data_IF_825297668996
#
_entry.id   IF_825297668996
#
_cell.length_a   1.000
_cell.length_b   1.000
_cell.length_c   1.000
_cell.angle_alpha   90.00
_cell.angle_beta   90.00
_cell.angle_gamma   90.00
#
_symmetry.space_group_name_H-M   'P 1'
#
loop_
_entity.id
_entity.type
_entity.pdbx_description
1 polymer ?
#
# COMPACT_ATOMS: atom_id res chain seq x y z
N UNK A 1 -4.63 -16.65 -28.48
CA UNK A 1 -5.56 -17.93 -27.12
C UNK A 1 -6.77 -17.53 -27.80
N UNK A 2 -7.80 -18.11 -28.43
CA UNK A 2 -9.34 -17.35 -28.42
C UNK A 2 -9.58 -17.00 -27.37
N UNK A 3 -10.72 -15.73 -27.70
CA UNK A 3 -10.94 -14.39 -26.64
C UNK A 3 -11.84 -15.92 -25.56
N UNK A 4 -11.56 -15.69 -23.76
CA UNK A 4 -12.84 -15.96 -23.17
C UNK A 4 -14.46 -15.62 -23.67
N UNK A 5 -15.27 -16.88 -23.50
CA UNK A 5 -16.69 -16.26 -23.94
C UNK A 5 -16.76 -15.43 -22.67
N UNK A 6 -18.36 -14.27 -23.08
CA UNK A 6 -18.54 -13.58 -21.48
C UNK A 6 -18.92 -14.66 -20.28
N UNK A 7 -19.71 -15.79 -20.44
CA UNK A 7 -19.97 -16.74 -19.37
C UNK A 7 -18.95 -17.04 -18.99
N UNK A 8 -17.59 -17.40 -19.35
CA UNK A 8 -16.28 -17.77 -18.97
C UNK A 8 -15.67 -16.92 -18.19
N UNK A 9 -15.72 -15.57 -18.76
CA UNK A 9 -15.32 -14.18 -17.72
C UNK A 9 -16.02 -14.17 -16.54
N UNK A 10 -17.17 -14.55 -16.81
CA UNK A 10 -18.31 -13.69 -15.35
C UNK A 10 -17.97 -15.46 -14.72
N UNK A 11 -18.21 -16.28 -14.98
CA UNK A 11 -17.67 -17.78 -13.97
C UNK A 11 -16.10 -17.64 -13.53
N UNK A 12 -15.20 -16.85 -14.18
CA UNK A 12 -14.06 -16.74 -13.08
C UNK A 12 -14.07 -15.21 -12.39
N UNK A 13 -14.56 -14.40 -12.71
CA UNK A 13 -14.97 -13.38 -12.00
C UNK A 13 -15.75 -13.53 -10.52
N UNK A 14 -16.72 -14.51 -10.38
CA UNK A 14 -17.15 -15.70 -9.62
C UNK A 14 -16.39 -15.94 -8.42
N UNK A 15 -15.20 -16.91 -9.46
CA UNK A 15 -14.74 -17.91 -8.37
C UNK A 15 -13.32 -16.80 -8.00
N UNK A 16 -12.99 -15.52 -8.61
CA UNK A 16 -11.81 -14.79 -7.99
C UNK A 16 -12.73 -14.19 -6.67
N UNK A 17 -14.22 -13.53 -6.81
CA UNK A 17 -15.00 -12.90 -5.85
C UNK A 17 -14.72 -13.97 -4.87
N UNK A 18 -15.07 -15.23 -4.61
CA UNK A 18 -14.86 -16.25 -3.63
C UNK A 18 -14.01 -16.02 -2.82
N UNK A 19 -12.17 -16.11 -3.83
CA UNK A 19 -11.21 -16.39 -3.27
C UNK A 19 -10.55 -15.28 -2.19
N UNK A 20 -10.82 -14.19 -3.05
CA UNK A 20 -10.63 -12.45 -2.36
C UNK A 20 -11.08 -12.94 -1.48
N UNK A 21 -12.83 -13.30 -0.92
CA UNK A 21 -13.50 -13.14 0.08
C UNK A 21 -13.06 -14.00 1.23
N UNK A 22 -12.18 -14.99 1.00
CA UNK A 22 -11.91 -15.59 2.03
C UNK A 22 -10.18 -15.82 2.09
N UNK A 23 -9.75 -14.62 1.86
CA UNK A 23 -7.93 -14.14 1.97
C UNK A 23 -8.34 -13.05 3.41
N UNK A 24 -7.49 -13.47 4.29
CA UNK A 24 -7.64 -12.77 5.22
C UNK A 24 -6.03 -11.89 5.36
N UNK A 25 -4.90 -12.37 4.96
CA UNK A 25 -3.72 -11.75 4.97
C UNK A 25 -3.59 -10.79 3.35
N UNK A 26 -2.44 -10.16 4.25
CA UNK A 26 -2.79 -9.11 2.83
C UNK A 26 -1.92 -10.08 1.24
N UNK A 27 -0.83 -10.39 1.85
CA UNK A 27 -0.55 -11.68 0.47
C UNK A 27 -1.20 -12.49 0.25
N UNK A 28 -2.30 -13.22 1.08
CA UNK A 28 -3.08 -13.98 0.40
C UNK A 28 -3.97 -13.24 -0.64
N UNK A 29 -4.68 -12.02 -0.40
CA UNK A 29 -5.28 -11.07 -1.06
C UNK A 29 -4.69 -10.55 -2.23
N UNK A 30 -3.52 -10.36 -2.72
CA UNK A 30 -2.82 -9.97 -3.74
C UNK A 30 -2.66 -11.56 -4.61
N UNK A 31 -2.06 -12.43 -3.75
CA UNK A 31 -2.42 -13.71 -4.69
C UNK A 31 -3.56 -14.45 -5.17
N UNK A 32 -4.52 -14.32 -4.87
CA UNK A 32 -5.55 -14.56 -5.18
C UNK A 32 -6.27 -13.47 -6.39
N UNK A 33 -5.49 -12.17 -6.25
CA UNK A 33 -6.28 -11.44 -7.02
C UNK A 33 -4.87 -11.38 -8.27
N UNK A 34 -3.96 -11.59 -8.26
CA UNK A 34 -3.04 -11.81 -9.32
C UNK A 34 -3.35 -13.48 -10.16
N UNK A 35 -3.69 -14.23 -9.19
CA UNK A 35 -3.85 -15.46 -10.04
C UNK A 35 -5.37 -15.12 -10.56
N UNK A 36 -5.71 -14.64 -10.06
CA UNK A 36 -7.64 -14.74 -10.70
C UNK A 36 -7.37 -13.84 -12.07
N UNK A 37 -6.52 -12.54 -12.13
CA UNK A 37 -5.94 -11.56 -13.14
C UNK A 37 -5.61 -12.52 -14.16
N UNK A 38 -4.61 -13.41 -14.39
CA UNK A 38 -3.54 -14.07 -14.75
C UNK A 38 -4.40 -15.32 -15.85
N UNK A 39 -5.23 -15.20 -14.98
CA UNK A 39 -6.53 -16.53 -15.60
C UNK A 39 -7.53 -15.74 -16.55
N UNK A 40 -7.64 -14.71 -16.36
CA UNK A 40 -8.55 -13.99 -17.31
C UNK A 40 -7.46 -13.01 -18.60
N UNK A 41 -6.43 -12.98 -17.47
CA UNK A 41 -5.52 -11.48 -19.03
C UNK A 41 -3.79 -12.57 -18.64
N UNK A 42 -3.72 -13.79 -19.60
CA UNK A 42 -2.64 -13.83 -19.29
C UNK A 42 -1.11 -13.47 -19.74
N UNK A 43 -0.41 -13.21 -18.34
CA UNK A 43 0.87 -12.33 -18.50
C UNK A 43 2.78 -13.44 -18.30
N UNK A 44 2.87 -12.54 -18.88
CA UNK A 44 4.58 -13.68 -18.82
C UNK A 44 5.11 -13.50 -17.51
N UNK A 45 4.83 -11.75 -17.08
CA UNK A 45 5.62 -11.20 -15.43
C UNK A 45 4.51 -10.46 -14.97
N UNK A 46 3.92 -10.71 -13.77
CA UNK A 46 2.63 -9.99 -12.74
C UNK A 46 3.38 -9.60 -11.86
N UNK A 47 3.05 -8.73 -11.05
CA UNK A 47 3.38 -8.00 -9.65
C UNK A 47 2.13 -7.84 -8.75
N UNK A 48 1.74 -7.90 -7.61
CA UNK A 48 0.79 -7.15 -6.49
C UNK A 48 1.20 -6.60 -6.03
N UNK A 49 1.04 -5.17 -5.90
CA UNK A 49 1.86 -4.08 -5.27
C UNK A 49 0.67 -3.60 -3.86
N UNK A 50 1.19 -3.45 -2.52
CA UNK A 50 0.66 -2.81 -1.61
C UNK A 50 1.25 -1.56 -1.50
N UNK A 51 0.11 -0.21 -1.23
CA UNK A 51 0.09 0.96 -1.31
C UNK A 51 0.19 1.60 -0.23
N UNK A 52 0.78 2.34 0.97
CA UNK A 52 0.58 3.58 1.95
C UNK A 52 -0.54 4.44 1.14
N UNK A 53 -1.93 4.46 0.78
CA UNK A 53 -2.85 5.13 0.55
C UNK A 53 -2.95 6.56 0.52
N UNK A 54 -2.20 7.18 1.60
CA UNK A 54 -1.93 8.52 1.79
C UNK A 54 -0.43 8.99 1.30
N UNK A 55 0.47 8.15 0.81
CA UNK A 55 1.84 8.46 0.28
C UNK A 55 2.19 7.78 -1.08
N UNK A 56 1.22 6.83 -1.41
CA UNK A 56 1.56 5.87 -2.77
C UNK A 56 2.89 5.28 -2.57
N UNK A 57 3.45 4.88 -1.73
CA UNK A 57 4.94 4.34 -1.79
C UNK A 57 4.44 2.84 -1.55
N UNK A 58 5.03 2.32 -1.86
CA UNK A 58 5.19 0.62 -1.80
C UNK A 58 5.40 0.20 -0.71
N UNK A 59 4.82 -0.33 0.26
CA UNK A 59 4.43 -1.07 1.66
C UNK A 59 4.84 -2.66 2.10
N UNK A 60 4.47 -3.18 0.74
CA UNK A 60 4.69 -4.44 0.62
C UNK A 60 4.58 -5.08 -1.02
N UNK A 61 4.67 -6.33 -1.06
CA UNK A 61 4.15 -6.74 -2.39
C UNK A 61 4.46 -8.69 -2.86
N UNK A 62 3.83 -8.83 -3.89
CA UNK A 62 4.11 -10.64 -4.35
C UNK A 62 4.50 -10.02 -5.93
N UNK A 63 5.45 -10.71 -6.54
CA UNK A 63 5.58 -10.90 -7.74
C UNK A 63 6.15 -12.34 -8.37
N UNK A 64 5.16 -12.89 -9.50
CA UNK A 64 6.23 -13.83 -10.22
C UNK A 64 7.27 -13.02 -11.30
N UNK A 65 8.20 -13.48 -11.21
CA UNK A 65 9.35 -13.30 -12.60
C UNK A 65 9.70 -11.81 -12.55
N UNK A 66 9.61 -11.36 -11.18
CA UNK A 66 9.60 -9.81 -11.12
C UNK A 66 11.36 -9.26 -11.88
N UNK A 67 10.68 -7.59 -11.82
CA UNK A 67 12.11 -6.83 -12.41
C UNK A 67 13.42 -7.28 -11.37
N UNK A 68 14.42 -7.63 -12.04
CA UNK A 68 15.86 -7.48 -11.27
C UNK A 68 15.92 -6.45 -10.71
N UNK A 69 16.81 -6.92 -9.56
CA UNK A 69 17.22 -5.98 -8.46
C UNK A 69 17.79 -4.80 -8.80
N UNK A 70 18.59 -4.40 -9.79
CA UNK A 70 19.32 -3.47 -10.79
C UNK A 70 18.29 -2.53 -10.94
N UNK A 71 17.18 -3.31 -11.65
CA UNK A 71 16.17 -2.34 -12.52
C UNK A 71 15.30 -1.54 -11.07
N UNK A 72 15.53 -2.03 -10.22
CA UNK A 72 14.85 -0.80 -9.04
C UNK A 72 14.66 -0.04 -8.96
N UNK A 73 16.15 0.98 -8.31
CA UNK A 73 16.36 2.00 -8.08
C UNK A 73 16.13 3.04 -9.12
N UNK A 74 16.19 2.52 -10.51
CA UNK A 74 15.84 3.86 -11.76
C UNK A 74 14.21 3.66 -11.71
N UNK A 75 13.42 2.43 -11.01
CA UNK A 75 12.06 2.33 -11.65
C UNK A 75 11.43 3.47 -10.28
N UNK A 76 12.01 3.25 -9.11
CA UNK A 76 11.54 3.69 -8.01
C UNK A 76 11.75 5.58 -8.13
N UNK A 77 12.83 6.04 -8.90
CA UNK A 77 13.54 7.65 -9.42
C UNK A 77 12.35 8.01 -10.25
N UNK A 78 12.06 6.86 -11.30
CA UNK A 78 11.02 7.18 -12.09
C UNK A 78 9.09 7.43 -11.17
N UNK A 79 8.76 6.51 -10.94
CA UNK A 79 7.85 6.65 -10.07
C UNK A 79 7.30 7.74 -8.69
N UNK A 80 8.55 7.65 -8.10
CA UNK A 80 8.66 8.56 -6.50
C UNK A 80 9.47 9.70 -7.12
N UNK A 81 9.69 9.96 -7.42
CA UNK A 81 10.92 11.31 -8.03
C UNK A 81 10.65 12.23 -8.99
N UNK A 82 10.73 11.71 -10.44
CA UNK A 82 10.48 12.14 -11.76
C UNK A 82 8.72 12.88 -11.48
N UNK A 83 8.22 11.42 -11.96
CA UNK A 83 6.38 11.57 -11.40
C UNK A 83 6.06 12.13 -12.55
N UNK A 84 6.86 12.49 -13.68
CA UNK A 84 6.09 13.13 -14.96
C UNK A 84 5.86 12.08 -16.51
N UNK A 85 5.93 10.37 -15.99
CA UNK A 85 5.57 9.85 -17.02
C UNK A 85 4.41 9.54 -17.23
N UNK A 86 3.53 8.53 -18.38
CA UNK A 86 2.40 8.45 -18.66
C UNK A 86 1.47 7.93 -18.12
N UNK A 87 1.83 6.95 -17.64
CA UNK A 87 1.33 6.01 -16.92
C UNK A 87 2.08 5.95 -15.01
N UNK A 88 2.60 6.92 -14.63
CA UNK A 88 3.22 6.99 -13.62
C UNK A 88 1.69 6.80 -12.39
N UNK A 89 2.16 6.37 -11.58
CA UNK A 89 1.24 5.59 -10.63
C UNK A 89 0.38 6.73 -9.46
N UNK A 90 0.72 7.89 -9.74
CA UNK A 90 0.18 9.08 -9.19
C UNK A 90 -1.14 9.94 -9.90
N UNK A 91 -0.44 9.88 -11.30
CA UNK A 91 -1.39 10.00 -12.23
C UNK A 91 -2.18 8.86 -12.66
N UNK A 92 -2.35 7.44 -12.51
CA UNK A 92 -3.42 6.67 -12.57
C UNK A 92 -3.89 6.48 -11.48
N UNK A 93 -3.78 7.13 -9.78
CA UNK A 93 -4.53 7.19 -9.17
C UNK A 93 -5.68 8.40 -9.28
N UNK A 94 -5.28 9.24 -10.03
CA UNK A 94 -6.51 10.31 -10.07
C UNK A 94 -7.38 9.54 -11.46
N UNK A 95 -7.22 8.83 -11.99
CA UNK A 95 -7.71 8.51 -13.26
C UNK A 95 -9.02 8.15 -12.85
N UNK A 96 -10.14 8.31 -14.15
CA UNK A 96 -11.56 7.75 -14.27
C UNK A 96 -11.11 6.02 -13.56
N UNK A 97 -10.80 5.99 -15.02
CA UNK A 97 -10.57 4.51 -15.19
C UNK A 97 -9.38 3.93 -14.26
N UNK A 98 -10.07 2.52 -13.45
CA UNK A 98 -8.69 2.30 -12.49
C UNK A 98 -7.20 1.30 -13.64
N UNK A 99 -7.96 0.99 -15.09
CA UNK A 99 -7.19 0.23 -15.48
C UNK A 99 -6.39 0.97 -16.74
N UNK A 100 -5.38 0.59 -17.02
CA UNK A 100 -4.17 1.34 -18.28
C UNK A 100 -3.53 0.46 -18.87
N UNK A 101 -3.35 0.63 -19.72
CA UNK A 101 -2.20 -0.07 -20.98
C UNK A 101 -1.44 0.80 -21.58
N UNK A 102 -0.41 0.76 -21.33
CA UNK A 102 0.89 1.49 -21.53
C UNK A 102 0.87 2.21 -23.46
N UNK A 103 0.64 1.11 -23.79
CA UNK A 103 0.37 1.25 -25.21
C UNK A 103 -0.38 2.09 -25.82
N UNK A 104 -1.75 1.82 -24.94
CA UNK A 104 -3.00 2.95 -25.50
C UNK A 104 -2.52 4.45 -24.69
N UNK A 105 -2.13 4.35 -23.46
CA UNK A 105 -1.47 5.62 -22.87
C UNK A 105 -0.67 6.38 -23.77
N UNK A 106 0.27 5.78 -24.21
CA UNK A 106 1.33 6.17 -25.36
C UNK A 106 1.35 6.48 -27.25
N UNK A 107 -0.94 6.30 -27.13
CA UNK A 107 -0.93 6.35 -28.53
C UNK A 107 0.28 5.16 -29.36
N UNK A 108 0.29 4.37 -29.28
CA UNK A 108 1.17 3.43 -29.78
C UNK A 108 2.91 3.81 -29.66
N UNK A 109 3.06 4.92 -29.42
CA UNK A 109 4.85 5.44 -29.14
C UNK A 109 5.33 5.23 -27.85
N UNK A 110 5.59 3.72 -27.69
CA UNK A 110 6.18 3.49 -26.86
C UNK A 110 7.28 4.16 -25.81
N UNK A 111 8.25 4.08 -26.82
CA UNK A 111 9.37 5.02 -26.81
C UNK A 111 9.12 6.19 -26.44
N UNK A 112 8.06 7.02 -25.97
CA UNK A 112 8.21 8.02 -25.46
C UNK A 112 7.84 7.97 -23.81
N UNK A 113 7.66 6.98 -23.02
CA UNK A 113 7.32 6.39 -22.28
C UNK A 113 9.13 6.51 -21.64
N UNK A 114 9.60 7.36 -20.39
CA UNK A 114 10.50 7.20 -19.92
C UNK A 114 10.87 5.26 -18.92
N UNK A 115 9.60 5.03 -18.49
CA UNK A 115 9.72 4.20 -18.25
C UNK A 115 9.95 2.72 -18.90
N UNK A 116 8.94 2.66 -20.01
CA UNK A 116 9.83 1.64 -21.38
C UNK A 116 10.60 1.56 -21.69
N UNK A 117 11.52 3.25 -21.82
CA UNK A 117 12.85 2.59 -22.25
C UNK A 117 13.91 2.08 -21.55
N UNK A 118 13.77 2.89 -20.21
CA UNK A 118 14.83 2.63 -19.20
C UNK A 118 14.64 1.13 -18.60
N UNK A 119 13.48 0.84 -18.70
CA UNK A 119 12.50 -0.06 -17.50
C UNK A 119 12.17 -2.00 -18.58
N UNK A 120 11.15 -1.22 -19.41
CA UNK A 120 10.36 -2.60 -19.80
C UNK A 120 11.45 -3.32 -21.24
N UNK A 121 11.89 -2.10 -21.97
CA UNK A 121 12.27 -2.55 -22.83
C UNK A 121 13.75 -3.12 -22.95
N UNK A 122 14.58 -2.89 -21.89
CA UNK A 122 15.73 -3.70 -21.98
C UNK A 122 15.39 -5.43 -21.10
N UNK A 123 14.47 -4.86 -20.64
CA UNK A 123 14.02 -6.45 -19.98
C UNK A 123 13.50 -7.41 -21.30
N UNK A 124 13.09 -6.79 -22.47
CA UNK A 124 12.56 -7.58 -23.63
C UNK A 124 11.15 -7.56 -23.36
N UNK A 125 9.85 -6.96 -22.64
CA UNK A 125 8.82 -6.08 -22.15
C UNK A 125 8.41 -5.72 -23.10
N UNK A 126 6.99 -6.20 -23.66
CA UNK A 126 6.13 -5.67 -25.02
C UNK A 126 5.90 -4.28 -24.74
N UNK A 127 4.74 -4.67 -23.55
CA UNK A 127 3.86 -3.83 -23.05
C UNK A 127 3.46 -4.48 -21.86
N UNK A 128 2.77 -3.02 -20.72
CA UNK A 128 2.56 -3.58 -19.40
C UNK A 128 1.27 -3.38 -19.41
N UNK A 129 0.29 -3.64 -18.80
CA UNK A 129 -1.17 -3.19 -18.21
C UNK A 129 -1.33 -3.33 -16.76
N UNK A 130 -1.67 -2.07 -16.38
CA UNK A 130 -1.74 -1.74 -14.60
C UNK A 130 -3.46 -1.63 -14.30
N UNK A 131 -3.45 -2.31 -13.20
CA UNK A 131 -5.09 -1.88 -12.77
C UNK A 131 -4.53 -1.54 -11.13
N UNK A 132 -5.31 -0.74 -10.59
CA UNK A 132 -4.85 0.36 -9.51
C UNK A 132 -6.28 0.05 -8.62
N UNK A 133 -5.61 -1.04 -7.70
CA UNK A 133 -7.00 -0.70 -6.60
C UNK A 133 -7.34 -0.03 -5.53
N UNK A 134 -8.28 0.79 -6.01
CA UNK A 134 -8.57 1.80 -5.32
C UNK A 134 -10.35 2.02 -5.19
N UNK A 135 -10.71 2.57 -3.89
CA UNK A 135 -11.86 2.65 -3.70
C UNK A 135 -12.04 4.37 -2.87
N UNK A 136 -13.07 5.14 -2.60
CA UNK A 136 -13.49 6.33 -1.52
C UNK A 136 -12.57 7.05 -2.09
N UNK A 137 -11.40 7.59 -3.39
CA UNK A 137 -10.40 8.31 -3.60
C UNK A 137 -9.38 8.23 -3.00
N UNK A 138 -9.03 7.21 -2.50
CA UNK A 138 -7.89 6.51 -2.11
C UNK A 138 -7.63 4.89 -2.66
N UNK A 139 -5.68 4.81 -2.75
CA UNK A 139 -5.06 3.76 -3.68
C UNK A 139 -4.71 3.20 -2.79
N UNK A 140 -5.04 1.72 -2.91
CA UNK A 140 -4.49 1.04 -1.94
C UNK A 140 -2.90 -0.27 -2.32
N UNK A 141 -3.30 -0.37 -3.39
CA UNK A 141 -2.46 -1.29 -4.17
C UNK A 141 -2.48 -0.73 -5.71
N UNK A 142 -1.93 -1.67 -6.45
CA UNK A 142 -1.90 -1.93 -7.81
C UNK A 142 -1.13 -3.08 -8.14
N UNK A 143 -1.78 -3.72 -9.35
CA UNK A 143 -1.67 -5.29 -9.98
C UNK A 143 -1.32 -4.47 -11.25
N UNK A 144 0.32 -5.18 -11.89
CA UNK A 144 1.06 -5.07 -13.16
C UNK A 144 1.22 -6.27 -13.60
N UNK A 145 0.82 -6.29 -15.17
CA UNK A 145 0.89 -7.44 -15.79
C UNK A 145 1.93 -6.96 -16.83
N UNK A 146 2.76 -7.72 -17.32
CA UNK A 146 3.54 -7.67 -18.22
C UNK A 146 3.61 -8.60 -19.43
N UNK A 147 3.71 -8.06 -20.50
CA UNK A 147 4.26 -9.34 -21.97
C UNK A 147 5.22 -9.39 -22.41
N UNK A 148 6.06 -10.01 -22.52
CA UNK A 148 7.09 -10.19 -23.25
C UNK A 148 7.41 -10.24 -24.97
N UNK A 149 8.10 -9.66 -25.38
CA UNK A 149 8.00 -9.47 -27.03
C UNK A 149 7.46 -10.67 -27.86
N UNK A 150 8.05 -11.87 -27.75
CA UNK A 150 7.49 -12.75 -28.03
C UNK A 150 6.17 -12.63 -27.94
N UNK A 151 5.24 -12.17 -26.31
CA UNK A 151 3.89 -12.81 -26.55
C UNK A 151 2.87 -11.97 -27.42
N UNK A 152 1.51 -12.20 -27.16
CA UNK A 152 0.64 -11.56 -28.09
C UNK A 152 0.66 -10.25 -27.71
N UNK A 153 0.56 -9.70 -28.27
CA UNK A 153 -0.04 -7.35 -27.87
C UNK A 153 -1.53 -8.04 -26.58
N UNK A 154 -1.52 -6.78 -25.68
CA UNK A 154 -2.98 -7.01 -24.67
C UNK A 154 -3.95 -6.06 -25.74
N UNK A 155 -5.36 -6.42 -25.76
CA UNK A 155 -6.26 -6.14 -26.33
C UNK A 155 -6.87 -5.47 -25.39
N UNK A 156 -7.83 -4.62 -26.47
CA UNK A 156 -9.40 -4.07 -25.11
C UNK A 156 -10.05 -4.85 -24.38
N UNK A 157 -9.83 -6.59 -25.00
CA UNK A 157 -10.89 -7.28 -24.19
C UNK A 157 -10.30 -7.14 -23.00
N UNK A 158 -8.54 -7.87 -22.70
CA UNK A 158 -7.87 -8.00 -21.78
C UNK A 158 -8.18 -6.64 -20.83
N UNK A 159 -8.04 -5.45 -21.37
CA UNK A 159 -7.86 -4.31 -20.43
C UNK A 159 -9.21 -4.26 -19.88
N UNK A 160 -10.57 -4.28 -20.73
CA UNK A 160 -11.92 -4.51 -20.23
C UNK A 160 -11.92 -5.59 -18.36
N UNK A 161 -11.84 -6.79 -18.55
CA UNK A 161 -11.40 -7.83 -18.47
C UNK A 161 -10.29 -7.52 -16.65
N UNK A 162 -9.55 -6.75 -17.24
CA UNK A 162 -8.71 -6.38 -16.32
C UNK A 162 -9.29 -5.19 -14.50
N UNK A 163 -10.09 -4.66 -15.65
CA UNK A 163 -10.69 -3.26 -14.82
C UNK A 163 -11.73 -3.96 -13.81
N UNK A 164 -12.38 -5.24 -14.35
CA UNK A 164 -13.40 -5.65 -13.17
C UNK A 164 -13.42 -6.50 -12.14
N UNK A 165 -11.25 -6.58 -12.06
CA UNK A 165 -10.63 -7.09 -10.54
C UNK A 165 -10.24 -5.88 -9.52
N UNK A 166 -10.30 -4.20 -9.96
CA UNK A 166 -9.98 -3.43 -9.37
C UNK A 166 -11.35 -3.58 -7.78
N UNK A 167 -12.63 -3.21 -8.36
CA UNK A 167 -13.24 -3.62 -7.33
C UNK A 167 -13.22 -4.71 -5.93
N UNK A 168 -13.22 -5.73 -6.23
CA UNK A 168 -13.29 -6.73 -5.19
C UNK A 168 -12.07 -6.97 -4.80
N UNK A 169 -10.78 -6.89 -5.27
CA UNK A 169 -9.29 -6.88 -5.01
C UNK A 169 -9.62 -5.81 -4.16
N UNK A 170 -9.74 -4.27 -4.41
CA UNK A 170 -9.30 -3.54 -2.99
C UNK A 170 -10.30 -3.43 -2.17
N UNK A 171 -11.62 -3.99 -2.18
CA UNK A 171 -12.44 -4.46 -1.32
C UNK A 171 -11.78 -5.49 -0.32
N UNK A 172 -11.20 -6.70 -0.48
CA UNK A 172 -10.28 -7.54 0.13
C UNK A 172 -9.15 -7.28 0.73
N UNK A 173 -8.78 -6.11 -0.25
CA UNK A 173 -7.34 -5.37 0.41
C UNK A 173 -7.72 -4.73 2.06
N UNK A 174 -8.71 -4.00 1.39
CA UNK A 174 -8.70 -3.48 2.53
C UNK A 174 -8.79 -3.84 3.88
N UNK A 175 -10.16 -5.28 3.65
CA UNK A 175 -10.65 -5.74 5.09
C UNK A 175 -9.69 -6.16 5.48
N UNK A 176 -8.47 -6.90 5.03
CA UNK A 176 -6.99 -7.61 5.47
C UNK A 176 -6.62 -6.85 5.92
N UNK A 177 -6.67 -5.16 5.40
CA UNK A 177 -5.35 -4.35 6.60
C UNK A 177 -6.31 -3.71 7.79
N UNK A 178 -7.53 -4.18 8.00
CA UNK A 178 -8.63 -4.06 9.28
C UNK A 178 -8.38 -5.27 10.29
N UNK A 179 -7.85 -6.16 9.25
CA UNK A 179 -7.55 -7.19 10.48
C UNK A 179 -6.97 -7.63 11.45
N UNK A 180 -7.11 -7.13 12.81
CA UNK A 180 -5.84 -7.25 13.65
C UNK A 180 -5.42 -8.47 13.42
N UNK A 181 -4.09 -8.87 13.53
CA UNK A 181 -3.31 -9.42 13.93
C UNK A 181 -3.17 -9.88 14.75
N UNK A 182 -4.30 -11.34 15.06
CA UNK A 182 -4.12 -12.07 16.35
C UNK A 182 -2.94 -12.88 17.10
N UNK A 183 -1.72 -12.55 16.50
CA UNK A 183 -0.50 -12.73 16.85
C UNK A 183 0.97 -12.08 16.49
N UNK A 184 0.81 -10.73 17.85
CA UNK A 184 1.37 -10.03 17.78
C UNK A 184 2.95 -10.91 18.14
N UNK A 185 3.72 -11.08 17.16
CA UNK A 185 5.13 -11.95 17.93
C UNK A 185 5.99 -10.81 18.39
N UNK A 186 6.83 -11.71 18.86
CA UNK A 186 7.82 -11.09 19.90
C UNK A 186 9.14 -10.17 19.28
N UNK A 187 8.64 -8.75 18.66
CA UNK A 187 9.28 -8.38 17.98
C UNK A 187 9.60 -6.87 19.10
N UNK A 188 10.56 -6.69 19.24
CA UNK A 188 11.05 -5.50 20.05
C UNK A 188 9.76 -4.02 19.84
N UNK A 189 9.37 -3.56 20.49
CA UNK A 189 8.69 -2.45 20.36
C UNK A 189 9.97 -1.01 19.71
N UNK A 190 10.97 -1.45 19.96
CA UNK A 190 12.30 -0.08 19.69
C UNK A 190 11.88 0.09 18.41
N UNK A 191 12.39 1.41 17.52
CA UNK A 191 12.73 1.61 16.39
C UNK A 191 13.95 1.05 15.77
N UNK A 192 14.41 0.31 14.39
CA UNK A 192 15.69 0.12 13.97
C UNK A 192 16.41 1.45 12.89
N UNK A 193 17.36 1.00 12.56
CA UNK A 193 17.90 2.14 11.87
C UNK A 193 18.63 0.99 10.38
N UNK A 194 18.43 1.40 9.50
CA UNK A 194 18.55 1.36 8.20
C UNK A 194 19.38 2.30 7.98
N UNK A 195 20.93 1.76 7.35
CA UNK A 195 21.16 3.17 6.31
C UNK A 195 21.57 2.77 5.35
N UNK A 196 21.31 3.73 3.78
CA UNK A 196 21.54 3.34 2.57
C UNK A 196 23.18 3.93 2.00
N UNK A 197 23.66 3.79 1.33
CA UNK A 197 24.92 4.70 0.18
C UNK A 197 23.72 5.54 -0.90
N UNK A 198 24.60 6.31 -1.47
CA UNK A 198 23.78 6.88 -2.81
C UNK A 198 23.36 6.00 -3.78
N UNK A 199 23.76 4.80 -3.76
CA UNK A 199 23.03 3.60 -4.83
C UNK A 199 22.24 3.20 -4.16
N UNK A 200 21.31 3.52 -3.04
CA UNK A 200 20.22 2.59 -2.09
C UNK A 200 20.86 1.07 -1.70
N UNK A 201 22.44 1.04 -1.65
CA UNK A 201 22.65 -0.30 -0.86
C UNK A 201 23.18 -0.27 0.43
N UNK A 202 23.00 -0.84 1.39
CA UNK A 202 22.60 -1.08 2.53
C UNK A 202 23.91 -0.60 3.33
N UNK A 203 24.70 0.37 3.89
CA UNK A 203 25.97 0.33 4.03
C UNK A 203 25.70 0.12 6.03
N UNK A 204 24.70 -0.24 7.07
CA UNK A 204 24.08 -0.73 8.36
C UNK A 204 22.74 -0.97 8.41
N UNK A 205 22.62 -1.78 8.98
CA UNK A 205 21.36 -2.47 9.51
C UNK A 205 21.35 -2.47 10.97
N UNK A 206 20.74 -1.77 11.67
CA UNK A 206 20.80 -2.20 13.23
C UNK A 206 19.88 -3.72 13.56
N UNK A 207 20.48 -4.35 14.51
CA UNK A 207 19.40 -5.90 14.88
C UNK A 207 17.79 -5.40 14.96
N UNK A 208 17.23 -4.65 15.15
CA UNK A 208 16.12 -3.90 15.85
C UNK A 208 15.65 -3.71 14.51
N UNK A 209 15.97 -2.87 13.41
CA UNK A 209 16.09 -3.66 11.94
C UNK A 209 15.85 -4.57 11.33
N UNK A 210 16.88 -5.34 11.40
CA UNK A 210 16.94 -6.82 10.99
C UNK A 210 15.38 -7.36 11.02
N UNK A 211 14.56 -7.42 12.02
CA UNK A 211 13.75 -8.06 12.11
C UNK A 211 12.23 -7.38 12.05
N UNK A 212 12.14 -6.06 12.33
CA UNK A 212 11.30 -5.59 11.12
C UNK A 212 11.45 -5.62 9.61
N UNK A 213 12.54 -5.59 9.26
CA UNK A 213 12.82 -6.18 7.70
C UNK A 213 12.00 -7.54 6.88
N UNK A 214 12.18 -8.00 8.27
CA UNK A 214 12.06 -9.81 8.12
C UNK A 214 10.13 -9.49 8.44
N UNK A 215 9.71 -8.75 9.19
CA UNK A 215 8.63 -8.88 9.35
C UNK A 215 7.54 -8.18 8.05
N UNK A 216 8.09 -7.52 7.22
CA UNK A 216 7.72 -6.47 5.96
C UNK A 216 6.82 -7.99 5.11
N UNK A 217 5.89 -7.58 4.66
CA UNK A 217 4.76 -8.70 3.75
C UNK A 217 5.23 -8.10 2.30
N UNK A 218 6.48 -9.17 2.13
CA UNK A 218 7.00 -8.77 0.64
C UNK A 218 7.99 -10.47 0.51
N UNK A 219 7.45 -11.03 -0.70
CA UNK A 219 8.08 -12.12 -1.16
C UNK A 219 9.36 -11.76 -2.18
N UNK A 220 10.57 -12.16 -1.03
CA UNK A 220 11.84 -11.76 -1.56
C UNK A 220 12.77 -12.80 -1.96
N UNK A 221 13.11 -12.43 -2.89
CA UNK A 221 14.31 -13.79 -3.88
C UNK A 221 15.70 -12.66 -3.23
N UNK A 222 16.17 -13.34 -1.89
CA UNK A 222 17.29 -13.24 -2.09
C UNK A 222 17.41 -11.93 -0.68
N UNK A 223 19.17 -11.49 -0.67
CA UNK A 223 19.00 -10.44 0.56
C UNK A 223 18.77 -8.94 0.08
N UNK A 224 18.15 -8.75 -0.74
CA UNK A 224 17.64 -7.43 -1.02
C UNK A 224 16.83 -6.59 -0.09
N UNK A 225 16.60 -5.22 -0.01
CA UNK A 225 16.11 -4.73 1.20
C UNK A 225 14.45 -4.56 0.47
N UNK A 226 13.41 -4.46 1.35
CA UNK A 226 12.31 -4.65 0.82
C UNK A 226 12.28 -3.24 0.27
N UNK A 227 10.78 -3.58 -0.75
CA UNK A 227 10.48 -2.40 -1.32
C UNK A 227 9.92 -1.25 -0.49
N UNK A 228 9.04 -1.27 0.59
CA UNK A 228 8.90 -0.50 1.10
C UNK A 228 10.52 0.44 1.60
N UNK A 229 11.04 -0.12 1.86
CA UNK A 229 12.89 0.54 2.35
C UNK A 229 12.99 1.07 1.30
N UNK A 230 12.91 0.87 0.39
CA UNK A 230 13.89 1.49 -0.78
C UNK A 230 12.52 2.45 -1.63
N UNK A 231 11.06 2.28 -1.65
CA UNK A 231 10.10 2.98 -1.93
C UNK A 231 10.39 4.65 -1.11
N UNK A 232 10.38 4.82 -0.01
CA UNK A 232 10.59 5.24 1.15
C UNK A 232 12.65 6.72 1.39
N UNK A 233 13.01 5.84 0.80
CA UNK A 233 14.50 6.15 1.10
C UNK A 233 14.37 6.91 -0.67
N UNK A 234 14.02 6.46 -1.57
CA UNK A 234 14.04 6.86 -2.64
C UNK A 234 13.22 8.34 -2.92
N UNK A 235 12.31 8.07 -2.32
CA UNK A 235 11.55 9.69 -2.02
C UNK A 235 11.99 10.78 -1.17
N UNK A 236 13.01 10.18 -0.09
CA UNK A 236 13.67 11.04 0.78
C UNK A 236 14.71 11.81 -0.28
N UNK A 237 15.15 11.23 -1.47
CA UNK A 237 16.59 12.01 -2.22
C UNK A 237 15.84 12.69 -3.19
N UNK A 238 14.43 12.64 -3.18
CA UNK A 238 13.85 13.84 -4.13
C UNK A 238 14.15 15.70 -3.48
N UNK A 239 14.81 16.01 -4.85
CA UNK A 239 15.24 17.20 -4.41
C UNK A 239 14.54 18.35 -3.83
N UNK A 240 12.90 17.82 -3.54
CA UNK A 240 12.03 18.74 -2.63
C UNK A 240 11.73 18.46 -1.53
N UNK A 241 12.02 17.26 -0.81
CA UNK A 241 11.47 16.58 0.11
C UNK A 241 12.77 16.08 0.64
N UNK A 242 13.01 16.83 1.94
CA UNK A 242 14.39 16.51 3.27
C UNK A 242 14.21 15.08 3.61
N UNK A 243 12.49 14.91 3.30
CA UNK A 243 12.27 13.69 4.47
C UNK A 243 10.52 12.83 3.97
N UNK A 244 10.88 11.48 3.96
CA UNK A 244 9.36 10.83 3.58
C UNK A 244 8.84 9.72 4.47
N UNK A 245 7.76 9.61 4.54
CA UNK A 245 7.11 8.75 5.65
C UNK A 245 6.10 7.63 4.91
N UNK A 246 6.72 6.35 5.28
CA UNK A 246 5.43 5.24 4.66
C UNK A 246 4.65 4.61 6.27
N UNK A 247 4.11 3.57 5.96
CA UNK A 247 3.21 3.07 7.03
C UNK A 247 2.77 1.59 5.77
N UNK A 248 3.46 0.19 6.69
CA UNK A 248 2.92 -1.33 6.26
C UNK A 248 3.18 -1.76 7.31
N UNK A 249 1.46 -2.64 6.88
CA UNK A 249 1.05 -3.62 7.45
C UNK A 249 2.25 -4.57 7.62
N UNK A 250 3.06 -5.59 9.02
CA UNK A 250 3.63 -6.77 8.67
C UNK A 250 2.61 -8.04 8.61
N UNK A 251 3.77 -9.09 8.39
CA UNK A 251 3.08 -10.58 8.55
C UNK A 251 2.48 -11.03 10.03
N UNK A 252 2.69 -10.29 10.94
CA UNK A 252 2.28 -10.30 12.14
C UNK A 252 1.63 -9.66 12.00
N UNK A 253 0.59 -8.60 11.40
CA UNK A 253 -0.78 -7.80 12.08
C UNK A 253 -0.28 -7.15 12.75
N UNK A 254 1.39 -6.67 12.50
CA UNK A 254 1.10 -4.65 13.43
C UNK A 254 1.60 -4.06 12.52
N UNK A 255 1.55 -2.71 12.72
CA UNK A 255 2.01 -1.36 11.69
C UNK A 255 2.97 -1.17 11.94
N UNK A 256 4.17 -1.04 11.06
CA UNK A 256 5.24 -0.32 11.11
C UNK A 256 5.55 1.41 10.07
N UNK A 257 5.60 2.01 10.97
CA UNK A 257 6.15 3.41 10.48
C UNK A 257 7.44 3.37 9.75
N UNK A 258 7.43 3.75 8.64
CA UNK A 258 9.12 4.24 8.32
C UNK A 258 9.38 5.65 7.80
N UNK A 259 9.92 6.16 8.45
CA UNK A 259 10.79 7.58 8.04
C UNK A 259 12.20 7.39 7.11
N UNK A 260 12.50 8.20 6.53
CA UNK A 260 13.47 8.37 5.44
C UNK A 260 13.94 10.17 5.24
N UNK A 261 15.36 9.96 5.77
CA UNK A 261 16.02 11.58 5.52
C UNK A 261 17.01 11.41 5.28
N UNK A 262 17.81 11.81 4.69
CA UNK A 262 19.36 12.57 3.94
C UNK A 262 20.19 13.05 5.63
N UNK A 263 21.26 12.27 5.38
CA UNK A 263 22.22 12.11 6.25
C UNK A 263 23.28 12.78 5.45
N UNK A 264 24.64 13.29 6.45
CA UNK A 264 26.09 13.60 6.10
C UNK A 264 26.06 14.40 4.60
N UNK A 265 27.28 15.14 4.19
CA UNK A 265 27.47 16.03 3.53
C UNK A 265 27.07 15.49 1.89
N UNK A 266 27.40 16.56 1.13
CA UNK A 266 27.59 16.41 -0.73
C UNK A 266 29.13 16.37 -0.31
N UNK A 267 29.88 15.48 -1.26
CA UNK A 267 29.19 15.02 -2.58
C UNK A 267 28.43 13.67 -2.37
N UNK A 268 28.86 12.84 -1.37
CA UNK A 268 27.96 11.16 -1.43
C UNK A 268 27.39 11.13 0.00
N UNK A 269 25.63 11.80 0.27
CA UNK A 269 25.12 11.64 1.06
C UNK A 269 24.38 10.59 1.47
N UNK A 270 24.36 9.85 2.49
CA UNK A 270 23.45 8.62 2.44
C UNK A 270 22.21 9.00 3.38
N UNK A 271 21.31 7.78 2.94
CA UNK A 271 19.64 7.99 3.31
C UNK A 271 19.64 7.40 5.29
N UNK A 272 18.89 7.61 5.59
CA UNK A 272 18.53 6.75 7.21
C UNK A 272 17.17 6.58 6.57
N UNK A 273 16.72 5.65 7.04
CA UNK A 273 15.26 4.87 7.46
C UNK A 273 15.63 4.29 8.97
N UNK A 274 14.65 5.14 8.97
CA UNK A 274 14.21 4.53 10.77
C UNK A 274 12.65 3.81 10.31
N UNK A 275 12.82 2.25 11.42
CA UNK A 275 11.73 1.63 11.18
C UNK A 275 10.93 1.33 12.43
N UNK A 276 9.88 1.22 13.27
CA UNK A 276 9.26 0.53 14.17
C UNK A 276 7.91 0.95 14.39
N UNK A 277 7.44 0.65 15.35
CA UNK A 277 6.38 1.27 15.32
C UNK A 277 5.18 1.76 14.53
N UNK A 278 4.26 1.73 14.37
CA UNK A 278 3.56 3.46 14.17
C UNK A 278 2.75 3.63 15.24
N UNK A 279 2.76 4.81 15.04
CA UNK A 279 2.04 5.47 16.41
C UNK A 279 0.12 5.68 15.57
N UNK A 280 -0.33 5.64 17.07
CA UNK A 280 -1.61 5.83 17.13
C UNK A 280 -2.33 7.01 15.92
N UNK A 281 -1.61 8.53 16.08
CA UNK A 281 -1.89 9.32 15.01
C UNK A 281 -1.72 8.95 13.58
N UNK A 282 -0.33 8.28 13.26
CA UNK A 282 -0.42 7.46 12.13
C UNK A 282 -1.61 6.83 11.43
N UNK A 283 -2.01 6.28 12.34
CA UNK A 283 -2.67 5.04 11.96
C UNK A 283 -4.17 5.19 11.84
N UNK A 284 -4.71 6.65 12.55
CA UNK A 284 -6.28 6.62 12.81
C UNK A 284 -6.47 7.47 11.16
N UNK A 285 -5.94 7.75 10.40
CA UNK A 285 -6.48 8.22 9.18
C UNK A 285 -6.37 7.25 7.95
N UNK A 286 -5.74 6.13 8.09
CA UNK A 286 -5.97 4.70 7.60
C UNK A 286 -6.77 3.96 7.76
N UNK A 287 -7.36 4.12 8.83
CA UNK A 287 -8.24 2.79 9.51
C UNK A 287 -9.88 3.54 9.34
N UNK A 288 -9.59 4.88 9.33
CA UNK A 288 -10.57 5.70 8.84
C UNK A 288 -10.86 5.20 7.37
N UNK A 289 -9.77 5.37 6.03
CA UNK A 289 -10.47 5.04 5.06
C UNK A 289 -10.53 4.08 4.64
N UNK A 290 -9.69 2.70 5.49
CA UNK A 290 -10.03 1.24 5.29
C UNK A 290 -11.29 0.77 5.79
N UNK A 291 -12.34 1.59 6.57
CA UNK A 291 -13.76 1.49 6.91
C UNK A 291 -13.81 2.16 5.78
N UNK A 292 -13.96 2.65 4.55
CA UNK A 292 -14.48 3.13 3.44
C UNK A 292 -15.17 4.58 3.78
N UNK A 293 -14.55 5.09 4.47
CA UNK A 293 -16.22 6.45 5.28
C UNK A 293 -15.76 7.47 3.58
N UNK A 294 -16.31 8.60 3.61
CA UNK A 294 -16.50 9.43 2.64
C UNK A 294 -15.85 10.32 3.44
N UNK A 295 -15.14 11.46 2.80
CA UNK A 295 -14.19 12.58 3.03
C UNK A 295 -15.20 13.29 4.59
N UNK A 296 -16.33 13.56 4.39
CA UNK A 296 -17.58 13.99 5.27
C UNK A 296 -17.55 13.32 6.12
N UNK A 297 -17.78 11.71 6.24
CA UNK A 297 -17.98 10.84 7.13
C UNK A 297 -16.41 10.99 8.05
N UNK A 298 -15.67 10.97 7.30
CA UNK A 298 -13.94 11.11 8.34
C UNK A 298 -14.33 12.23 9.43
N UNK A 299 -13.89 13.73 8.54
CA UNK A 299 -14.12 14.50 9.13
C UNK A 299 -15.16 14.28 10.35
N UNK A 300 -16.23 13.75 10.43
CA UNK A 300 -17.36 13.75 11.08
C UNK A 300 -16.58 12.75 12.80
N UNK A 301 -16.16 11.61 12.22
CA UNK A 301 -15.40 10.42 12.83
C UNK A 301 -14.70 11.00 13.74
N UNK A 302 -13.50 11.99 13.18
CA UNK A 302 -12.73 12.36 13.76
C UNK A 302 -13.05 13.23 14.19
N UNK A 303 -13.53 14.33 14.57
CA UNK A 303 -14.87 15.16 15.46
C UNK A 303 -15.03 14.71 16.86
N UNK A 304 -15.74 13.41 16.68
CA UNK A 304 -16.18 12.57 17.57
C UNK A 304 -15.01 11.83 18.24
N UNK A 305 -13.79 11.53 18.01
CA UNK A 305 -12.78 11.22 18.47
C UNK A 305 -11.71 12.33 19.23
N UNK A 306 -12.32 13.17 19.02
CA UNK A 306 -11.40 14.38 19.30
C UNK A 306 -12.46 14.67 20.80
N UNK A 307 -13.66 14.00 20.51
CA UNK A 307 -14.77 14.09 21.80
C UNK A 307 -15.66 15.71 21.70
N UNK A 308 -15.99 15.59 20.44
CA UNK A 308 -17.09 16.69 19.81
C UNK A 308 -18.32 16.27 19.76
N UNK A 309 -19.36 17.37 20.58
CA UNK A 309 -20.48 17.16 20.82
C UNK A 309 -20.96 17.45 19.32
N UNK A 310 -22.35 17.03 18.92
CA UNK A 310 -23.08 17.24 17.70
C UNK A 310 -23.18 18.54 17.26
N UNK A 311 -23.22 19.24 18.09
CA UNK A 311 -23.55 21.06 18.30
C UNK A 311 -22.22 21.50 17.79
N UNK A 312 -21.38 21.12 18.84
CA UNK A 312 -19.71 21.38 18.35
C UNK A 312 -19.39 21.07 16.55
N UNK A 313 -19.22 19.50 16.63
CA UNK A 313 -19.17 18.87 15.08
C UNK A 313 -20.14 19.72 14.20
N UNK A 314 -21.45 20.01 14.50
CA UNK A 314 -22.07 21.20 13.11
C UNK A 314 -21.41 22.28 13.05
N UNK A 315 -21.08 23.18 14.29
CA UNK A 315 -19.74 24.50 13.69
C UNK A 315 -18.86 24.41 13.17
N UNK A 316 -17.94 23.48 13.76
CA UNK A 316 -16.42 23.06 13.06
C UNK A 316 -16.60 23.13 11.99
N UNK A 317 -17.63 22.03 11.48
CA UNK A 317 -17.86 21.64 9.64
C UNK A 317 -18.57 22.50 9.31
N UNK A 318 -19.53 23.58 9.57
CA UNK A 318 -19.96 24.49 8.93
C UNK A 318 -21.06 23.55 8.67
N UNK A 319 -22.07 22.69 9.06
CA UNK A 319 -23.40 21.99 8.51
C UNK A 319 -24.84 21.94 9.95
N UNK A 320 -25.49 21.33 9.58
CA UNK A 320 -26.32 21.57 10.40
C UNK A 320 -26.26 19.95 11.31
N UNK A 321 -26.74 20.06 12.85
CA UNK A 321 -26.88 19.11 13.66
C UNK A 321 -27.35 17.98 12.96
N UNK A 322 -28.43 17.78 12.54
CA UNK A 322 -29.29 17.18 11.45
C UNK A 322 -28.00 15.91 10.28
N UNK A 323 -27.64 17.11 9.81
CA UNK A 323 -26.83 16.55 8.92
C UNK A 323 -25.25 15.82 9.56
N UNK A 324 -24.72 16.21 10.41
CA UNK A 324 -24.10 15.76 11.42
C UNK A 324 -25.09 14.12 11.65
N UNK A 325 -25.73 14.21 12.28
CA UNK A 325 -26.44 12.93 12.73
C UNK A 325 -26.73 11.69 11.40
N UNK A 326 -26.88 12.52 10.20
CA UNK A 326 -27.03 11.31 9.26
C UNK A 326 -25.38 10.90 8.35
N UNK A 327 -24.44 11.81 8.80
CA UNK A 327 -23.14 10.98 8.66
C UNK A 327 -22.88 10.57 9.82
N UNK A 328 -23.09 10.54 10.90
CA UNK A 328 -22.84 9.51 11.90
C UNK A 328 -23.07 8.14 11.94
N UNK A 329 -24.74 8.07 11.22
CA UNK A 329 -25.88 7.02 10.78
C UNK A 329 -24.91 6.28 10.11
N UNK A 330 -24.41 6.95 9.10
CA UNK A 330 -23.39 6.44 7.81
C UNK A 330 -22.07 5.93 8.66
N UNK A 331 -21.36 6.18 8.78
CA UNK A 331 -20.33 6.12 9.85
C UNK A 331 -20.63 5.12 10.72
N UNK A 332 -21.69 4.51 11.86
CA UNK A 332 -21.96 3.52 12.26
C UNK A 332 -22.31 1.97 11.36
N UNK A 333 -22.80 2.25 10.27
CA UNK A 333 -22.95 1.29 9.06
C UNK A 333 -21.92 1.01 8.55
N UNK A 334 -21.17 1.92 8.47
CA UNK A 334 -19.85 1.34 7.57
C UNK A 334 -18.63 0.72 8.70
N UNK A 335 -18.69 1.17 10.13
CA UNK A 335 -17.82 0.55 10.81
C UNK A 335 -18.32 -0.70 11.93
N UNK A 336 -19.75 -0.92 11.20
CA UNK A 336 -20.36 -1.75 12.40
C UNK A 336 -20.72 -1.48 13.72
N UNK A 337 -20.76 -0.43 14.45
CA UNK A 337 -20.92 -0.04 15.37
C UNK A 337 -22.37 1.03 15.68
N UNK A 338 -22.95 1.15 16.72
CA UNK A 338 -24.43 1.51 17.00
C UNK A 338 -24.18 2.32 17.89
N UNK A 339 -23.27 2.95 18.06
CA UNK A 339 -22.86 4.34 18.86
C UNK A 339 -21.58 5.23 18.78
N UNK A 340 -21.16 6.33 19.71
CA UNK A 340 -20.14 7.14 19.69
C UNK A 340 -19.03 6.65 20.40
N UNK A 341 -19.76 5.80 21.59
CA UNK A 341 -19.15 5.20 22.26
C UNK A 341 -18.35 3.80 21.90
N UNK A 342 -19.33 2.99 21.06
CA UNK A 342 -18.71 2.03 20.46
C UNK A 342 -17.53 2.08 19.57
N UNK A 343 -18.05 3.32 18.45
CA UNK A 343 -16.97 3.57 17.83
C UNK A 343 -15.45 4.09 18.46
N UNK A 344 -15.50 5.00 19.69
CA UNK A 344 -14.25 5.04 19.94
C UNK A 344 -13.60 3.69 20.17
N UNK A 345 -14.18 3.02 20.99
CA UNK A 345 -13.94 1.53 21.24
C UNK A 345 -13.38 1.02 20.53
N UNK A 346 -14.10 0.58 19.61
CA UNK A 346 -13.90 -0.25 18.07
C UNK A 346 -12.52 0.03 17.63
N UNK A 347 -12.43 1.48 17.66
CA UNK A 347 -11.32 2.14 17.09
C UNK A 347 -9.70 1.81 17.76
N UNK A 348 -9.95 2.56 19.45
CA UNK A 348 -9.52 2.19 20.19
C UNK A 348 -8.51 1.28 20.74
N UNK A 349 -9.78 0.09 20.79
CA UNK A 349 -9.81 -1.64 21.19
C UNK A 349 -8.91 -2.00 20.45
N UNK A 350 -8.82 -2.34 18.48
CA UNK A 350 -8.68 -3.24 17.59
C UNK A 350 -7.17 -2.32 17.20
N UNK A 351 -7.21 -0.75 17.08
CA UNK A 351 -5.72 -0.52 16.35
C UNK A 351 -4.85 0.22 17.80
N UNK A 352 -5.41 0.78 18.64
CA UNK A 352 -4.35 1.24 19.74
C UNK A 352 -3.84 0.40 21.18
N UNK A 353 -5.28 -0.40 21.58
CA UNK A 353 -4.90 -0.60 23.08
C UNK A 353 -3.54 -1.93 22.86
N UNK A 354 -3.60 -2.73 21.56
CA UNK A 354 -2.45 -3.66 21.29
C UNK A 354 -1.23 -2.80 21.57
N UNK A 355 -1.33 -1.78 21.04
CA UNK A 355 0.12 -1.36 21.73
C UNK A 355 0.41 -0.55 22.32
N UNK A 356 -0.60 -0.40 23.39
CA UNK A 356 -0.43 0.45 25.30
C UNK A 356 0.20 -1.15 26.01
N UNK A 357 0.12 -1.98 25.64
CA UNK A 357 0.45 -2.92 26.61
C UNK A 357 1.65 -3.18 26.80
N UNK A 358 2.58 -2.74 26.29
CA UNK A 358 4.34 -2.84 26.89
C UNK A 358 4.75 -1.38 27.34
N UNK A 359 5.20 -1.41 28.24
CA UNK A 359 6.33 -0.75 29.22
C UNK A 359 7.50 -0.50 28.48
N UNK A 360 7.43 0.16 27.56
CA UNK A 360 8.79 0.50 27.20
C UNK A 360 10.10 1.11 27.21
N UNK A 361 9.62 1.17 28.47
CA UNK A 361 11.14 1.77 29.40
C UNK A 361 11.22 1.64 30.82
N UNK A 362 12.80 0.73 31.24
CA UNK A 362 12.72 0.52 32.67
C UNK A 362 13.29 1.85 33.22
N UNK A 363 12.95 2.02 34.82
CA UNK A 363 13.76 3.29 35.44
C UNK A 363 14.66 3.89 35.07
N UNK A 364 15.75 3.45 34.78
CA UNK A 364 17.42 3.78 34.21
C UNK A 364 17.44 4.14 32.56
N UNK A 365 16.14 4.14 32.00
CA UNK A 365 15.58 4.47 30.56
C UNK A 365 16.44 3.27 29.52
N UNK A 366 15.97 1.84 30.29
CA UNK A 366 16.68 0.90 29.14
C UNK A 366 15.10 0.55 28.79
N UNK A 367 15.17 -0.07 27.40
CA UNK A 367 14.30 -0.51 26.64
C UNK A 367 14.05 -1.50 27.26
N UNK A 368 12.97 -2.22 28.14
CA UNK A 368 12.66 -3.77 28.53
C UNK A 368 12.03 -4.53 28.15
N UNK A 369 13.28 -5.77 27.14
CA UNK A 369 12.30 -6.43 26.30
C UNK A 369 11.68 -7.60 27.25
N UNK A 370 10.09 -7.80 26.58
CA UNK A 370 9.04 -8.52 26.95
C UNK A 370 9.35 -9.82 27.47
N UNK A 371 9.30 -10.54 28.81
CA UNK A 371 9.70 -11.51 29.14
C UNK A 371 8.99 -12.92 28.11
N UNK A 372 9.54 -13.95 28.15
CA UNK A 372 9.16 -14.73 26.60
C UNK A 372 8.29 -15.55 27.71
N UNK A 373 6.90 -15.55 27.13
CA UNK A 373 5.55 -16.17 27.54
C UNK A 373 5.85 -17.61 28.00
#
# INVERSE_FOLDING_TARGET
>A
MPALSADAVDRALRRIGGDLSTAEATLDVLDAATRGITELVPADIWCGVVLDPSTLLDTGGQHRHGFPQETMPRLFEIEHIEQDDVDNLRALARRPDPASLLSNSTDGDLPSSKYYRDILRPLGIRDELRVVLRQGGHTWGLLVLCRAAGSPAFTDTDLAAARQISKPATTALRRSLLLAGRDAGTIADAPGLVVLDEHQDEVSVSPTARRWLDDLPEDRAGSALPYAVQAVAARATATAATQARSRARTRSGRWAALHAWRIGPAPAPMTAVAIGPAEPGDLAAIVLDAYGLSQRERDVAQQVLLGGSTAQIATVLGISEYTVQDHLKAVFDKTGVRSRRDLISELFTRHYLPQLAHPATSTDGRLVDPAPS
#
